data_IF_708665730180
#
_entry.id   IF_708665730180
#
_cell.length_a   1.000
_cell.length_b   1.000
_cell.length_c   1.000
_cell.angle_alpha   90.00
_cell.angle_beta   90.00
_cell.angle_gamma   90.00
#
_symmetry.space_group_name_H-M   'P 1'
#
loop_
_entity.id
_entity.type
_entity.pdbx_description
1 polymer ?
#
# COMPACT_ATOMS: atom_id res chain seq x y z
N UNK A 1 17.15 -1.36 -22.27
CA UNK A 1 16.72 -2.08 -21.23
C UNK A 1 17.44 -3.12 -20.59
N UNK A 2 19.19 -2.42 -20.45
CA UNK A 2 20.30 -3.13 -19.69
C UNK A 2 20.05 -2.25 -18.24
N UNK A 3 19.92 -1.65 -18.06
CA UNK A 3 19.87 -0.63 -16.65
C UNK A 3 18.75 -1.41 -15.89
N UNK A 4 17.57 -1.17 -16.42
CA UNK A 4 16.69 -2.31 -15.66
C UNK A 4 16.40 -3.51 -15.18
N UNK A 5 17.56 -4.54 -15.93
CA UNK A 5 18.22 -5.69 -15.56
C UNK A 5 19.15 -5.77 -14.51
N UNK A 6 19.56 -4.78 -14.61
CA UNK A 6 20.65 -4.77 -13.72
C UNK A 6 20.31 -4.25 -12.22
N UNK A 7 19.63 -3.25 -12.18
CA UNK A 7 18.51 -3.07 -11.10
C UNK A 7 17.67 -3.44 -10.08
N UNK A 8 17.14 -4.76 -11.07
CA UNK A 8 16.22 -5.69 -10.82
C UNK A 8 17.19 -6.87 -9.67
N UNK A 9 18.78 -7.19 -10.65
CA UNK A 9 19.43 -7.94 -10.04
C UNK A 9 20.45 -7.26 -8.78
N UNK A 10 20.54 -6.14 -8.88
CA UNK A 10 21.54 -5.77 -7.56
C UNK A 10 20.06 -5.44 -6.63
N UNK A 11 18.70 -5.16 -6.47
CA UNK A 11 17.69 -5.54 -5.87
C UNK A 11 17.92 -6.94 -5.09
N UNK A 12 17.52 -7.43 -5.69
CA UNK A 12 17.88 -9.67 -5.72
C UNK A 12 18.91 -9.21 -4.57
N UNK A 13 20.45 -9.54 -4.52
CA UNK A 13 21.50 -9.34 -3.85
C UNK A 13 20.80 -8.56 -2.58
N UNK A 14 20.47 -7.37 -2.49
CA UNK A 14 20.60 -6.93 -1.24
C UNK A 14 19.09 -6.69 -0.63
N UNK A 15 18.05 -6.91 -0.70
CA UNK A 15 16.84 -7.72 -0.58
C UNK A 15 16.56 -8.96 -0.12
N UNK A 16 17.22 -9.71 -0.63
CA UNK A 16 17.10 -11.17 -0.90
C UNK A 16 18.30 -11.57 0.87
N UNK A 17 19.12 -10.92 0.72
CA UNK A 17 20.09 -10.60 2.14
C UNK A 17 19.41 -10.17 3.01
N UNK A 18 18.63 -9.36 3.24
CA UNK A 18 17.43 -8.79 4.28
C UNK A 18 16.63 -9.58 4.57
N UNK A 19 16.08 -10.37 3.40
CA UNK A 19 14.89 -11.20 3.54
C UNK A 19 15.58 -12.53 4.42
N UNK A 20 16.54 -13.17 4.42
CA UNK A 20 17.15 -13.69 4.79
C UNK A 20 17.47 -13.86 6.59
N UNK A 21 17.75 -12.44 6.95
CA UNK A 21 17.62 -11.67 8.40
C UNK A 21 16.66 -11.55 8.79
N UNK A 22 15.61 -11.23 8.06
CA UNK A 22 14.11 -11.12 8.43
C UNK A 22 13.10 -11.27 7.83
N UNK A 23 12.91 -12.47 7.10
CA UNK A 23 11.70 -12.61 6.10
C UNK A 23 10.08 -11.90 6.66
N UNK A 24 9.93 -11.33 8.14
CA UNK A 24 8.82 -11.40 8.15
C UNK A 24 8.41 -9.42 8.22
N UNK A 25 9.76 -9.04 7.55
CA UNK A 25 9.80 -7.28 7.84
C UNK A 25 9.52 -7.02 6.23
N UNK A 26 8.52 -6.17 6.17
CA UNK A 26 7.93 -5.40 4.85
C UNK A 26 8.79 -4.74 3.98
N UNK A 27 9.79 -4.14 4.57
CA UNK A 27 10.75 -3.66 3.37
C UNK A 27 11.56 -4.19 2.66
N UNK A 28 12.15 -5.66 3.05
CA UNK A 28 12.64 -6.82 1.86
C UNK A 28 11.85 -6.98 1.02
N UNK A 29 10.59 -7.60 1.25
CA UNK A 29 9.72 -7.44 -0.31
C UNK A 29 9.30 -6.53 -0.74
N UNK A 30 8.92 -5.04 0.12
CA UNK A 30 8.96 -3.64 -0.87
C UNK A 30 9.50 -3.62 -2.04
N UNK A 31 10.67 -3.31 -0.86
CA UNK A 31 11.92 -3.21 -2.19
C UNK A 31 12.46 -4.14 -3.44
N UNK A 32 12.08 -4.97 -3.13
CA UNK A 32 11.77 -5.70 -4.65
C UNK A 32 10.99 -5.86 -5.60
N UNK A 33 9.94 -5.52 -4.76
CA UNK A 33 8.64 -5.25 -5.74
C UNK A 33 8.69 -3.65 -6.31
N UNK A 34 9.03 -3.28 -5.68
CA UNK A 34 9.82 -1.78 -6.42
C UNK A 34 10.61 -1.58 -7.87
N UNK A 35 11.96 -2.74 -7.57
CA UNK A 35 12.82 -2.54 -8.58
C UNK A 35 11.82 -3.79 -9.84
N UNK A 36 10.80 -4.51 -9.76
CA UNK A 36 10.26 -5.30 -10.77
C UNK A 36 9.13 -4.06 -11.27
N UNK A 37 8.81 -3.04 -10.21
CA UNK A 37 8.10 -1.93 -11.18
C UNK A 37 8.25 -0.87 -11.74
N UNK A 38 9.62 -1.07 -11.25
CA UNK A 38 10.64 0.43 -12.08
C UNK A 38 11.13 -0.25 -13.44
N UNK A 39 11.25 -1.49 -13.42
CA UNK A 39 11.45 -2.17 -14.46
C UNK A 39 10.21 -2.73 -15.63
N UNK A 40 9.30 -2.16 -15.39
CA UNK A 40 7.82 -2.42 -15.54
C UNK A 40 7.25 -3.83 -15.79
N UNK A 41 7.64 -4.52 -14.96
CA UNK A 41 7.55 -6.11 -14.56
C UNK A 41 6.24 -6.27 -13.48
N UNK A 42 5.25 -5.44 -13.88
CA UNK A 42 3.77 -5.19 -12.58
C UNK A 42 3.50 -6.55 -11.72
N UNK A 43 2.98 -7.69 -12.55
CA UNK A 43 2.27 -8.55 -12.84
C UNK A 43 3.50 -9.26 -11.88
N UNK A 44 5.12 -9.39 -12.15
CA UNK A 44 5.75 -10.27 -11.09
C UNK A 44 5.79 -9.77 -9.97
N UNK A 45 5.97 -8.17 -9.73
CA UNK A 45 5.70 -7.70 -8.47
C UNK A 45 4.71 -8.50 -7.88
N UNK A 46 3.02 -8.30 -8.49
CA UNK A 46 2.28 -8.31 -7.79
C UNK A 46 2.32 -10.28 -7.61
N UNK A 47 2.97 -11.05 -8.19
CA UNK A 47 3.27 -12.18 -7.90
C UNK A 47 3.66 -12.42 -6.55
N UNK A 48 5.18 -12.25 -6.60
CA UNK A 48 5.84 -11.94 -5.05
C UNK A 48 5.52 -11.05 -3.43
N UNK A 49 4.91 -10.14 -3.98
CA UNK A 49 3.84 -9.76 -2.87
C UNK A 49 2.93 -10.14 -2.19
N UNK A 50 1.87 -11.08 -3.29
CA UNK A 50 1.22 -12.35 -2.77
C UNK A 50 1.42 -13.36 -2.03
N UNK A 51 3.03 -13.63 -2.54
CA UNK A 51 3.02 -14.74 -1.34
C UNK A 51 3.99 -14.66 -0.18
N UNK A 52 4.28 -12.99 -0.28
CA UNK A 52 4.88 -12.36 0.91
C UNK A 52 4.47 -12.79 2.45
N UNK A 53 4.97 -13.74 3.40
CA UNK A 53 4.97 -13.76 4.62
C UNK A 53 5.50 -12.55 5.45
N UNK A 54 4.58 -11.59 6.15
CA UNK A 54 5.20 -10.51 6.92
C UNK A 54 4.46 -10.75 8.59
N UNK A 55 4.96 -10.08 9.74
CA UNK A 55 3.81 -9.72 10.47
C UNK A 55 2.74 -9.30 10.64
N UNK A 56 1.95 -9.69 11.73
CA UNK A 56 0.80 -8.94 11.62
C UNK A 56 0.88 -7.31 11.67
N UNK A 57 -0.28 -6.95 11.24
CA UNK A 57 -0.73 -5.64 11.81
C UNK A 57 0.13 -4.75 10.73
N UNK A 58 0.81 -3.43 11.14
CA UNK A 58 1.46 -2.41 9.66
C UNK A 58 2.08 -2.99 8.80
N UNK A 59 3.24 -4.18 9.23
CA UNK A 59 4.13 -5.08 7.58
C UNK A 59 3.39 -5.37 6.83
N UNK A 60 2.15 -6.09 7.51
CA UNK A 60 1.52 -6.44 6.23
C UNK A 60 0.22 -5.48 5.77
N UNK A 61 0.29 -4.61 6.50
CA UNK A 61 -1.12 -3.19 5.46
C UNK A 61 0.18 -2.91 4.49
N UNK A 62 1.24 -2.42 4.84
CA UNK A 62 2.34 -1.82 4.10
C UNK A 62 2.23 -2.81 2.87
N UNK A 63 2.58 -4.22 3.01
CA UNK A 63 2.53 -5.57 1.58
C UNK A 63 1.18 -5.33 1.02
N UNK A 64 0.23 -5.30 1.64
CA UNK A 64 -1.20 -5.39 0.84
C UNK A 64 -1.41 -3.99 0.04
N UNK A 65 -1.07 -2.57 0.51
CA UNK A 65 -0.95 -1.42 -0.24
C UNK A 65 -0.37 -1.48 -1.12
N UNK A 66 1.42 -1.99 -1.15
CA UNK A 66 2.18 -2.62 -2.57
C UNK A 66 1.61 -3.55 -2.85
N UNK A 67 0.55 -4.69 -2.86
CA UNK A 67 0.07 -5.23 -3.69
C UNK A 67 -0.71 -4.91 -4.88
N UNK A 68 -1.97 -4.10 -4.06
CA UNK A 68 -2.59 -2.97 -4.68
C UNK A 68 -2.00 -2.43 -5.41
N UNK A 69 -0.75 -1.18 -5.30
CA UNK A 69 -0.34 -0.76 -6.57
C UNK A 69 0.15 -1.86 -7.57
N UNK A 70 0.79 -2.67 -7.28
CA UNK A 70 1.45 -3.49 -8.15
C UNK A 70 0.37 -4.17 -9.21
N UNK A 71 -0.52 -4.58 -8.84
CA UNK A 71 -1.97 -4.95 -9.58
C UNK A 71 -2.93 -4.25 -10.10
N UNK A 72 -2.67 -2.79 -9.64
CA UNK A 72 -3.02 -1.61 -10.88
C UNK A 72 -2.20 -1.28 -11.70
N UNK A 73 -1.26 -1.24 -11.74
CA UNK A 73 -0.08 -0.75 -12.73
C UNK A 73 0.06 -2.74 -13.47
N UNK A 74 -0.44 -3.37 -13.85
CA UNK A 74 -0.77 -4.80 -14.02
C UNK A 74 -1.93 -4.55 -14.97
N UNK A 75 -2.45 -3.77 -14.92
CA UNK A 75 -4.30 -3.43 -15.56
C UNK A 75 -5.65 -4.27 -14.38
N UNK A 76 -4.65 -5.00 -13.37
CA UNK A 76 -5.93 -5.48 -12.57
C UNK A 76 -6.13 -5.17 -11.37
N UNK A 77 -7.30 -3.90 -11.71
CA UNK A 77 -7.80 -2.91 -10.68
C UNK A 77 -8.66 -3.53 -10.23
N UNK A 78 -9.59 -4.30 -10.44
CA UNK A 78 -10.60 -5.59 -9.72
C UNK A 78 -10.06 -5.87 -8.70
N UNK A 79 -9.22 -6.58 -8.97
CA UNK A 79 -8.18 -7.12 -7.89
C UNK A 79 -7.23 -6.21 -7.06
N UNK A 80 -7.15 -5.13 -7.15
CA UNK A 80 -6.43 -4.08 -6.49
C UNK A 80 -7.51 -3.52 -5.66
N UNK A 81 -8.43 -3.18 -5.91
CA UNK A 81 -9.48 -2.85 -5.40
C UNK A 81 -9.85 -4.11 -4.24
N UNK A 82 -10.09 -5.32 -4.26
CA UNK A 82 -10.29 -6.11 -2.97
C UNK A 82 -9.16 -6.19 -2.36
N UNK A 83 -8.01 -6.00 -2.35
CA UNK A 83 -6.93 -5.99 -1.58
C UNK A 83 -6.87 -4.78 -0.65
N UNK A 84 -7.13 -3.48 -2.06
CA UNK A 84 -6.42 -2.56 -0.74
C UNK A 84 -7.96 -2.12 0.15
N UNK A 85 -9.10 -2.18 -0.25
CA UNK A 85 -10.51 -1.88 1.03
C UNK A 85 -10.85 -2.60 2.07
N UNK A 86 -9.80 -3.70 2.39
CA UNK A 86 -9.98 -4.15 4.02
C UNK A 86 -8.67 -3.61 4.45
N UNK A 87 -7.48 -3.02 3.72
CA UNK A 87 -6.74 -1.83 4.35
C UNK A 87 -7.10 -0.28 4.69
N UNK A 88 -7.75 0.04 4.02
CA UNK A 88 -8.02 1.36 3.97
C UNK A 88 -8.97 1.41 5.22
N UNK A 89 -9.91 0.60 5.02
CA UNK A 89 -11.30 0.48 6.20
C UNK A 89 -10.65 0.25 7.64
N UNK A 90 -8.95 0.08 7.87
CA UNK A 90 -8.63 0.15 9.08
C UNK A 90 -8.29 1.50 9.98
N UNK A 91 -7.89 2.32 8.80
CA UNK A 91 -7.87 3.83 9.71
C UNK A 91 -9.58 4.69 9.75
N UNK A 92 -10.56 4.26 9.40
CA UNK A 92 -11.74 4.66 9.37
C UNK A 92 -12.30 4.34 11.46
N UNK A 93 -11.39 3.77 11.95
CA UNK A 93 -11.47 3.21 13.47
C UNK A 93 -11.33 4.35 14.34
N UNK A 94 -11.57 5.84 13.86
CA UNK A 94 -11.56 6.80 14.19
C UNK A 94 -10.39 7.44 15.54
N UNK A 95 -9.14 6.41 15.16
CA UNK A 95 -7.74 7.27 15.73
C UNK A 95 -6.67 7.26 14.42
N UNK A 96 -6.80 8.51 13.93
CA UNK A 96 -6.34 9.25 12.17
C UNK A 96 -4.77 9.78 13.07
N UNK A 97 -4.41 9.73 13.90
CA UNK A 97 -3.33 10.06 14.71
C UNK A 97 -2.08 8.67 14.83
N UNK A 98 -3.18 7.58 14.38
CA UNK A 98 -2.52 6.44 14.61
C UNK A 98 -2.42 5.67 13.21
N UNK A 99 -2.71 6.61 12.12
CA UNK A 99 -2.61 5.28 10.62
C UNK A 99 -1.42 5.54 9.89
N UNK A 100 -1.59 4.24 9.85
CA UNK A 100 -0.08 3.27 9.33
C UNK A 100 0.01 3.88 7.85
N UNK A 101 1.45 3.56 7.36
CA UNK A 101 1.70 3.93 5.90
C UNK A 101 0.80 3.35 5.14
N UNK A 102 0.98 2.00 5.00
CA UNK A 102 0.23 0.84 4.37
C UNK A 102 -1.38 1.51 4.13
N UNK A 103 -1.97 1.85 5.47
CA UNK A 103 -3.72 2.35 5.70
C UNK A 103 -3.62 3.86 3.97
N UNK A 104 -2.79 4.50 4.72
CA UNK A 104 -2.55 6.11 4.02
C UNK A 104 -2.52 5.52 2.34
N UNK A 105 -1.51 4.58 2.03
CA UNK A 105 -1.04 4.50 0.69
C UNK A 105 -2.52 3.83 0.38
N UNK A 106 -3.02 2.81 0.70
CA UNK A 106 -4.53 2.06 0.28
C UNK A 106 -5.52 3.23 -0.26
N UNK A 107 -5.54 3.90 1.15
CA UNK A 107 -6.65 5.17 0.73
C UNK A 107 -6.62 5.72 -0.41
N UNK A 108 -5.45 6.31 -0.67
CA UNK A 108 -4.94 7.22 -2.00
C UNK A 108 -4.70 6.54 -3.12
N UNK A 109 -5.08 5.40 -2.99
CA UNK A 109 -4.55 4.28 -4.44
C UNK A 109 -6.10 3.75 -4.40
N UNK A 110 -7.17 3.95 -3.57
CA UNK A 110 -8.69 3.97 -3.75
C UNK A 110 -9.39 5.55 -4.09
N UNK A 111 -8.67 6.25 -4.00
CA UNK A 111 -9.17 7.99 -4.28
C UNK A 111 -9.80 8.40 -3.32
N UNK A 112 -9.81 7.92 -2.13
CA UNK A 112 -10.17 7.73 -0.92
C UNK A 112 -9.56 9.71 -0.19
N UNK A 113 -10.13 10.55 0.51
CA UNK A 113 -9.23 11.43 1.12
C UNK A 113 -9.16 11.10 2.17
N UNK A 114 -7.85 11.00 2.65
CA UNK A 114 -7.07 11.12 3.53
C UNK A 114 -7.84 11.78 4.68
N UNK A 115 -8.17 11.66 5.85
CA UNK A 115 -9.56 12.16 6.58
C UNK A 115 -8.38 13.50 6.95
N UNK A 116 -9.07 14.81 6.51
CA UNK A 116 -8.79 16.03 7.13
C UNK A 116 -10.26 15.67 8.18
N UNK A 117 -10.23 15.56 9.12
CA UNK A 117 -11.15 16.16 10.09
C UNK A 117 -11.59 17.72 10.21
N UNK A 118 -12.18 18.15 9.54
CA UNK A 118 -12.73 19.25 9.46
C UNK A 118 -13.34 19.96 8.37
N UNK A 119 -14.79 19.56 8.31
CA UNK A 119 -15.28 20.04 7.13
C UNK A 119 -17.02 19.89 6.83
N UNK A 120 -17.42 19.28 8.22
CA UNK A 120 -18.90 18.98 8.04
C UNK A 120 -19.35 19.14 9.32
N UNK A 121 -19.38 20.22 10.62
CA UNK A 121 -20.38 20.60 10.40
C UNK A 121 -20.66 21.59 11.47
N UNK A 122 -21.48 22.71 10.22
CA UNK A 122 -22.07 23.74 10.70
C UNK A 122 -23.27 23.47 10.59
N UNK A 123 -24.15 22.94 12.24
CA UNK A 123 -25.43 22.88 12.18
C UNK A 123 -26.33 24.51 12.18
N UNK A 124 -26.73 24.73 10.75
CA UNK A 124 -27.76 25.71 10.35
C UNK A 124 -28.11 26.48 11.81
N UNK A 125 -28.31 27.90 11.56
CA UNK A 125 -28.34 28.75 12.61
C UNK A 125 -29.77 29.03 12.81
N UNK A 126 -30.66 28.07 13.36
CA UNK A 126 -32.49 28.50 13.78
C UNK A 126 -32.36 30.19 13.46
N UNK A 127 -33.13 30.23 12.54
CA UNK A 127 -34.13 31.21 12.40
C UNK A 127 -35.53 30.65 12.56
N UNK A 128 -35.73 31.20 13.61
CA UNK A 128 -37.57 31.53 14.22
C UNK A 128 -37.77 33.10 14.34
N UNK A 129 -38.57 33.10 13.55
CA UNK A 129 -39.06 34.74 13.85
C UNK A 129 -40.21 34.44 14.98
N UNK A 130 -40.23 35.87 15.45
CA UNK A 130 -41.14 35.69 16.79
C UNK A 130 -42.32 36.26 15.78
#
# INVERSE_FOLDING_TARGET
>A
MASARADVKRAERIFGALLCVRPERAFGHIGMATALLNAGRAGDAATRLASARTSAGEETDLVQAFLGLSLQLDGRAGEAMRVLRPVAARGDNGNTADTTEGVRLAQRLLGQPVGIPGSAQQPGLSTSPS
#
